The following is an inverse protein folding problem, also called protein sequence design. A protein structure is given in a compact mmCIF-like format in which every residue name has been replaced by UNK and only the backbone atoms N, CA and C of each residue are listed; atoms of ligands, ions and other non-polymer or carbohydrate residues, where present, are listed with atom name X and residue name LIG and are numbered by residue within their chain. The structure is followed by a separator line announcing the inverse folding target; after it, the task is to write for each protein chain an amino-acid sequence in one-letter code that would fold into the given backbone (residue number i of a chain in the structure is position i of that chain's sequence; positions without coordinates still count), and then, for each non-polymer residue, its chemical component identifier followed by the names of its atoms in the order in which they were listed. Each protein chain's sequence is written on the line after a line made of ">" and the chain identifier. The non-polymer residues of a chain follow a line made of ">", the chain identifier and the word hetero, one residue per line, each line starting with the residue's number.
data_IF_970795290674
#
_entry.id   IF_970795290674
#
_cell.length_a   1.000
_cell.length_b   1.000
_cell.length_c   1.000
_cell.angle_alpha   90.00
_cell.angle_beta   90.00
_cell.angle_gamma   90.00
#
_symmetry.space_group_name_H-M   'P 1'
#
loop_
_entity.id
_entity.type
_entity.pdbx_description
1 polymer ?
#
# COMPACT_ATOMS: atom_id res chain seq x y z
N UNK A 1 -20.09 -32.93 10.55
CA UNK A 1 -18.89 -33.54 10.34
C UNK A 1 -18.12 -32.94 11.73
N UNK A 2 -17.34 -33.27 12.43
CA UNK A 2 -16.04 -32.51 13.03
C UNK A 2 -14.89 -32.62 12.48
N UNK A 3 -14.72 -31.21 11.57
CA UNK A 3 -13.58 -30.88 10.71
C UNK A 3 -13.65 -31.66 9.17
N UNK A 4 -13.97 -30.98 8.76
CA UNK A 4 -14.12 -31.19 7.19
C UNK A 4 -13.17 -31.54 6.20
N UNK A 5 -13.79 -32.95 5.80
CA UNK A 5 -12.96 -33.17 4.80
C UNK A 5 -12.37 -32.97 3.89
N UNK A 6 -10.47 -32.73 3.65
CA UNK A 6 -9.97 -32.23 2.96
C UNK A 6 -9.71 -33.50 1.69
N UNK A 7 -9.23 -34.84 1.88
CA UNK A 7 -8.91 -36.10 1.21
C UNK A 7 -9.28 -36.83 2.07
N UNK A 8 -9.47 -38.14 1.31
CA UNK A 8 -9.10 -39.46 2.03
C UNK A 8 -8.82 -40.21 0.62
N UNK A 9 -7.59 -41.11 0.98
CA UNK A 9 -6.88 -42.39 -0.07
C UNK A 9 -6.76 -43.67 0.56
N UNK A 10 -6.28 -44.66 -0.16
CA UNK A 10 -6.17 -45.40 0.74
C UNK A 10 -4.62 -45.81 0.30
N UNK A 11 -3.40 -46.31 1.13
CA UNK A 11 -2.36 -46.17 1.19
C UNK A 11 -1.75 -47.35 1.86
N UNK A 12 -0.69 -48.74 1.03
CA UNK A 12 -1.37 -49.83 2.11
C UNK A 12 -1.57 -50.82 2.55
N UNK A 13 -2.83 -50.52 2.07
CA UNK A 13 -4.21 -51.16 2.16
C UNK A 13 -4.98 -50.53 3.76
N UNK A 14 -4.40 -49.54 4.21
CA UNK A 14 -5.22 -48.58 5.14
C UNK A 14 -5.77 -47.39 4.67
N UNK A 15 -6.80 -46.71 5.51
CA UNK A 15 -7.17 -45.39 4.54
C UNK A 15 -6.80 -44.38 5.71
N UNK A 16 -6.28 -43.19 4.65
CA UNK A 16 -5.84 -41.98 5.17
C UNK A 16 -6.54 -41.12 4.66
N UNK A 17 -7.06 -40.14 5.96
CA UNK A 17 -8.01 -39.33 6.02
C UNK A 17 -7.03 -38.18 6.29
N UNK A 18 -7.57 -37.11 5.56
CA UNK A 18 -6.69 -35.79 6.30
C UNK A 18 -7.93 -34.95 6.05
N UNK A 19 -7.97 -34.37 6.90
CA UNK A 19 -9.32 -33.48 7.51
C UNK A 19 -8.59 -32.18 7.92
N UNK A 20 -9.30 -31.03 7.95
CA UNK A 20 -9.61 -29.89 8.71
C UNK A 20 -9.76 -29.89 10.27
N UNK A 21 -8.71 -29.70 11.25
CA UNK A 21 -8.44 -29.33 12.44
C UNK A 21 -9.90 -28.63 13.14
N UNK A 22 -10.97 -29.50 13.53
CA UNK A 22 -12.01 -28.87 14.08
C UNK A 22 -11.84 -28.26 15.24
N UNK A 23 -10.60 -28.09 15.93
CA UNK A 23 -10.27 -27.68 17.23
C UNK A 23 -11.30 -27.53 18.79
N UNK A 24 -10.48 -27.37 19.18
CA UNK A 24 -11.42 -27.17 20.55
C UNK A 24 -13.42 -27.70 20.55
N UNK A 25 -14.11 -26.33 19.74
CA UNK A 25 -15.15 -26.04 19.65
C UNK A 25 -15.86 -26.57 18.24
N UNK A 26 -15.05 -27.53 17.39
CA UNK A 26 -15.40 -28.02 16.60
C UNK A 26 -16.01 -27.52 14.98
N UNK A 27 -15.71 -26.30 14.98
CA UNK A 27 -15.65 -25.58 13.69
C UNK A 27 -14.89 -26.42 12.82
N UNK A 28 -15.70 -25.81 11.20
CA UNK A 28 -14.20 -26.56 10.72
C UNK A 28 -14.22 -25.13 9.16
N UNK A 29 -15.39 -24.34 9.28
CA UNK A 29 -15.06 -23.17 8.59
C UNK A 29 -13.49 -22.13 8.12
N UNK A 30 -12.48 -21.91 9.35
CA UNK A 30 -11.92 -21.11 9.03
C UNK A 30 -10.41 -22.50 9.89
N UNK A 31 -10.50 -23.06 8.85
CA UNK A 31 -9.02 -24.39 9.51
C UNK A 31 -7.89 -24.12 9.11
N UNK A 32 -6.92 -23.72 10.35
CA UNK A 32 -5.77 -23.35 10.67
C UNK A 32 -4.62 -24.67 10.13
N UNK A 33 -5.34 -25.86 10.63
CA UNK A 33 -4.98 -27.11 10.49
C UNK A 33 -5.24 -27.44 9.95
N UNK A 34 -4.97 -29.07 9.17
CA UNK A 34 -5.16 -30.12 8.91
C UNK A 34 -4.37 -30.91 9.83
N UNK A 35 -5.72 -32.10 10.16
CA UNK A 35 -4.78 -33.81 10.85
C UNK A 35 -5.60 -34.38 9.60
N UNK A 36 -4.34 -35.16 9.89
CA UNK A 36 -3.89 -36.63 9.09
C UNK A 36 -4.28 -37.72 10.15
N UNK A 37 -5.55 -38.67 10.14
CA UNK A 37 -5.65 -40.36 10.46
C UNK A 37 -5.75 -41.16 9.87
N UNK A 38 -5.06 -42.16 10.45
CA UNK A 38 -4.64 -43.27 9.60
C UNK A 38 -5.81 -44.45 10.10
N UNK A 39 -6.63 -44.97 9.38
CA UNK A 39 -7.81 -46.37 9.71
C UNK A 39 -7.07 -47.81 8.89
N UNK A 40 -7.30 -48.53 10.18
CA UNK A 40 -7.69 -49.84 8.78
C UNK A 40 -8.41 -50.54 9.57
N UNK A 41 -9.60 -51.14 8.39
CA UNK A 41 -10.74 -51.59 8.30
C UNK A 41 -10.32 -53.26 8.77
N UNK A 42 -11.41 -53.69 9.89
CA UNK A 42 -11.57 -55.02 10.48
C UNK A 42 -12.40 -56.18 10.03
N UNK A 43 -12.89 -55.40 9.05
CA UNK A 43 -14.59 -56.28 8.19
C UNK A 43 -15.40 -55.85 8.48
N UNK A 44 -15.76 -55.40 9.66
CA UNK A 44 -16.80 -54.53 10.50
C UNK A 44 -16.77 -53.03 10.43
N UNK A 45 -15.70 -52.21 10.94
CA UNK A 45 -15.41 -50.98 11.46
C UNK A 45 -13.74 -50.16 11.10
N UNK A 46 -14.23 -49.50 11.29
CA UNK A 46 -12.35 -48.48 10.60
C UNK A 46 -12.33 -48.48 12.24
N UNK A 47 -10.99 -48.55 12.57
CA UNK A 47 -10.04 -48.32 13.67
C UNK A 47 -9.23 -47.50 13.36
N UNK A 48 -8.87 -46.89 13.88
CA UNK A 48 -8.04 -45.71 14.15
C UNK A 48 -6.46 -46.35 14.28
N UNK A 49 -5.30 -46.21 13.84
CA UNK A 49 -4.35 -46.90 13.92
C UNK A 49 -3.23 -45.83 13.57
N UNK A 50 -1.85 -46.34 14.56
CA UNK A 50 -0.95 -44.71 14.79
C UNK A 50 -1.23 -43.42 15.36
N UNK A 51 -0.13 -42.80 15.51
CA UNK A 51 -0.62 -41.48 15.57
C UNK A 51 -0.86 -40.99 14.84
N UNK A 52 -1.97 -39.44 15.20
CA UNK A 52 -2.57 -38.61 14.27
C UNK A 52 -1.16 -37.43 13.84
N UNK A 53 -1.19 -37.00 13.11
CA UNK A 53 -0.35 -35.78 12.51
C UNK A 53 -1.29 -34.77 12.19
N UNK A 54 -0.77 -33.55 12.91
CA UNK A 54 -1.10 -32.64 12.41
C UNK A 54 -0.37 -31.67 11.83
N UNK A 55 -0.63 -30.47 10.93
CA UNK A 55 0.34 -29.73 9.57
C UNK A 55 -0.46 -28.69 9.94
N UNK A 56 0.42 -27.15 9.77
CA UNK A 56 -0.59 -25.70 9.24
C UNK A 56 -0.74 -26.27 8.01
N UNK A 57 -1.84 -24.95 7.48
CA UNK A 57 -2.46 -25.20 6.59
C UNK A 57 -1.84 -24.12 5.40
N UNK A 58 -1.19 -23.19 6.10
CA UNK A 58 -0.85 -21.78 5.72
C UNK A 58 0.56 -21.83 6.33
N UNK A 59 1.60 -22.51 6.03
CA UNK A 59 3.08 -22.25 6.73
C UNK A 59 3.53 -20.96 6.09
N UNK A 60 4.04 -20.13 7.16
CA UNK A 60 4.22 -18.90 6.98
C UNK A 60 5.99 -19.17 5.97
N UNK A 61 6.43 -18.19 4.89
CA UNK A 61 7.85 -18.00 4.81
C UNK A 61 8.08 -16.97 5.14
N UNK A 62 9.30 -17.70 5.44
CA UNK A 62 10.10 -16.17 5.88
C UNK A 62 10.89 -15.49 4.98
N UNK A 63 11.18 -14.04 5.51
CA UNK A 63 11.52 -13.07 4.56
C UNK A 63 13.02 -12.73 4.91
N UNK A 64 13.83 -12.70 4.52
CA UNK A 64 15.47 -12.68 5.11
C UNK A 64 15.83 -11.38 4.38
N UNK A 65 16.35 -9.97 4.86
CA UNK A 65 16.85 -8.82 4.02
C UNK A 65 18.28 -9.29 3.81
N UNK A 66 18.61 -8.78 2.75
CA UNK A 66 20.05 -8.72 2.74
C UNK A 66 20.92 -8.01 3.40
N UNK A 67 22.37 -8.17 3.51
CA UNK A 67 22.70 -7.30 4.97
C UNK A 67 22.74 -5.82 4.57
N UNK A 68 22.45 -5.24 5.63
CA UNK A 68 22.39 -3.62 5.09
C UNK A 68 21.13 -3.13 4.53
N UNK A 69 20.18 -4.17 4.27
CA UNK A 69 18.76 -3.89 3.92
C UNK A 69 17.69 -3.98 4.38
N UNK A 70 16.98 -2.95 4.20
CA UNK A 70 15.65 -2.39 5.18
C UNK A 70 14.69 -3.40 4.32
N UNK A 71 14.55 -3.83 3.08
CA UNK A 71 13.57 -4.23 2.44
C UNK A 71 13.49 -4.58 1.20
N UNK A 72 12.74 -5.64 1.07
CA UNK A 72 12.81 -6.76 -0.40
C UNK A 72 11.21 -6.55 -1.13
N UNK A 73 11.52 -7.07 -2.67
CA UNK A 73 10.19 -7.08 -2.92
C UNK A 73 10.27 -8.20 -3.44
N UNK A 74 8.84 -9.12 -3.08
CA UNK A 74 8.63 -10.16 -3.28
C UNK A 74 7.73 -10.57 -4.34
N UNK A 75 7.72 -11.25 -4.64
CA UNK A 75 7.01 -11.77 -6.00
C UNK A 75 6.54 -13.13 -5.85
N UNK A 76 5.25 -13.46 -6.22
CA UNK A 76 4.90 -14.88 -5.61
C UNK A 76 3.95 -14.84 -6.85
N UNK A 77 3.53 -15.94 -7.44
CA UNK A 77 2.19 -16.91 -8.04
C UNK A 77 1.50 -17.61 -7.55
N UNK A 78 0.12 -17.42 -7.58
CA UNK A 78 -1.03 -17.51 -6.62
C UNK A 78 -1.65 -18.85 -7.95
N UNK A 79 -1.99 -19.92 -7.51
CA UNK A 79 -2.81 -20.98 -8.27
C UNK A 79 -4.50 -20.49 -8.21
N UNK A 80 -5.37 -20.49 -9.02
CA UNK A 80 -6.82 -20.59 -8.95
C UNK A 80 -7.42 -20.81 -8.27
N UNK A 81 -7.10 -21.62 -7.02
CA UNK A 81 -7.33 -22.31 -5.62
C UNK A 81 -7.02 -21.92 -4.60
N UNK A 82 -5.74 -21.35 -4.36
CA UNK A 82 -4.68 -20.60 -3.68
C UNK A 82 -5.36 -19.55 -3.33
N UNK A 83 -6.31 -18.83 -2.17
CA UNK A 83 -6.59 -17.82 -1.74
C UNK A 83 -5.97 -17.05 -0.80
N UNK A 84 -4.61 -17.59 0.41
CA UNK A 84 -3.59 -16.71 0.55
C UNK A 84 -2.65 -17.38 0.94
N UNK A 85 -1.78 -16.64 1.30
CA UNK A 85 -0.04 -16.81 1.63
C UNK A 85 0.08 -16.15 2.54
N UNK A 86 0.69 -16.80 3.57
CA UNK A 86 1.80 -16.17 4.83
C UNK A 86 3.17 -16.28 4.69
N UNK A 87 3.51 -14.81 5.34
CA UNK A 87 5.15 -14.24 5.45
C UNK A 87 5.01 -14.25 6.68
N UNK A 88 6.58 -14.20 7.02
CA UNK A 88 6.97 -14.40 8.50
C UNK A 88 8.18 -13.33 8.34
N UNK A 89 8.51 -11.99 9.23
CA UNK A 89 9.32 -11.65 9.21
C UNK A 89 10.18 -10.92 10.54
N UNK A 90 11.53 -11.01 10.91
CA UNK A 90 11.73 -10.96 12.15
C UNK A 90 11.95 -9.60 12.17
N UNK A 91 11.14 -8.93 13.22
CA UNK A 91 11.70 -7.23 13.53
C UNK A 91 12.07 -6.89 14.90
N UNK A 92 12.26 -6.01 15.27
CA UNK A 92 12.88 -5.55 16.57
C UNK A 92 11.13 -4.70 17.19
N UNK A 93 11.63 -4.39 18.47
CA UNK A 93 10.35 -3.55 18.76
C UNK A 93 10.44 -2.13 18.61
N UNK A 94 9.72 -1.09 18.45
CA UNK A 94 10.03 -0.02 18.18
C UNK A 94 9.81 0.20 16.23
N UNK A 95 10.41 -0.68 15.74
CA UNK A 95 10.38 -0.64 14.01
C UNK A 95 8.74 -0.42 13.69
N UNK A 96 8.96 -0.21 12.46
CA UNK A 96 7.81 -0.73 11.80
C UNK A 96 7.89 -1.32 10.44
N UNK A 97 6.62 -2.09 10.58
CA UNK A 97 6.57 -3.25 9.41
C UNK A 97 5.83 -2.58 8.20
N UNK A 98 6.12 -1.98 6.99
CA UNK A 98 5.38 -1.75 5.98
C UNK A 98 5.42 -2.73 4.60
N UNK A 99 4.44 -2.97 4.42
CA UNK A 99 3.89 -4.41 2.72
C UNK A 99 3.12 -3.21 2.23
N UNK A 100 3.90 -3.19 1.15
CA UNK A 100 3.17 -2.15 -0.05
C UNK A 100 2.49 -3.05 -1.20
N UNK A 101 1.71 -2.77 -1.79
CA UNK A 101 1.05 -3.33 -2.58
C UNK A 101 0.27 -3.00 -3.50
N UNK A 102 0.53 -2.89 -4.99
CA UNK A 102 -0.05 -2.10 -6.33
C UNK A 102 -1.31 -2.75 -6.91
N UNK A 103 -1.84 -3.88 -6.63
CA UNK A 103 -2.89 -4.95 -7.23
C UNK A 103 -4.13 -4.79 -6.27
N UNK A 104 -5.16 -4.25 -7.01
CA UNK A 104 -6.31 -4.15 -5.87
C UNK A 104 -7.07 -5.52 -5.44
N UNK A 105 -6.80 -6.61 -6.32
CA UNK A 105 -7.14 -7.92 -5.58
C UNK A 105 -6.31 -8.74 -4.79
N UNK A 106 -5.18 -7.99 -4.05
CA UNK A 106 -4.64 -8.41 -3.20
C UNK A 106 -5.19 -7.73 -1.82
N UNK A 107 -5.11 -8.42 -0.52
CA UNK A 107 -5.32 -7.66 0.59
C UNK A 107 -4.56 -7.90 1.71
N UNK A 108 -3.78 -7.29 2.54
CA UNK A 108 -2.78 -7.13 3.37
C UNK A 108 -3.14 -7.54 4.74
N UNK A 109 -2.90 -8.28 5.66
CA UNK A 109 -3.74 -8.36 7.00
C UNK A 109 -2.16 -8.86 7.48
N UNK A 110 -2.47 -8.01 9.06
CA UNK A 110 -1.21 -8.76 10.41
C UNK A 110 -1.85 -9.75 11.13
N UNK A 111 -1.59 -11.16 10.81
CA UNK A 111 -2.22 -12.32 11.34
C UNK A 111 -1.63 -12.85 12.56
N UNK A 112 -0.60 -11.80 12.99
CA UNK A 112 0.17 -12.30 14.40
C UNK A 112 1.65 -11.44 14.57
N UNK A 113 1.50 -10.97 15.85
CA UNK A 113 2.77 -10.11 16.12
C UNK A 113 2.27 -8.87 17.19
N UNK A 114 3.09 -8.53 18.16
CA UNK A 114 2.36 -7.34 18.64
C UNK A 114 2.77 -5.91 18.62
N UNK A 115 1.99 -5.36 17.41
CA UNK A 115 1.82 -4.14 16.91
C UNK A 115 0.49 -3.35 16.63
N UNK A 116 0.79 -2.03 16.56
CA UNK A 116 -0.30 -1.39 16.56
C UNK A 116 -0.14 -1.14 15.38
N UNK A 117 -1.83 -1.32 14.73
CA UNK A 117 -1.62 -1.77 13.25
C UNK A 117 -2.22 0.03 12.77
N UNK A 118 -1.76 0.51 12.00
CA UNK A 118 -2.34 1.57 11.21
C UNK A 118 -2.93 1.48 10.27
N UNK A 119 -2.46 0.79 9.26
CA UNK A 119 -3.18 0.60 7.70
C UNK A 119 -3.20 -0.87 7.31
N UNK A 120 -3.98 -1.16 6.89
CA UNK A 120 -4.44 -2.91 6.56
C UNK A 120 -5.47 -2.66 5.33
N UNK A 121 -5.73 -4.19 4.63
CA UNK A 121 -6.34 -3.88 3.16
C UNK A 121 -5.49 -3.90 1.63
N UNK A 122 -5.05 -2.85 1.49
CA UNK A 122 -4.38 -2.37 0.50
C UNK A 122 -2.98 -1.92 0.75
N UNK A 123 -2.69 -1.45 1.76
CA UNK A 123 -1.05 -1.84 2.17
C UNK A 123 -1.20 -2.02 3.93
N UNK A 124 -0.50 -2.85 4.33
CA UNK A 124 -0.31 -3.15 5.74
C UNK A 124 1.53 -2.08 6.28
N UNK A 125 0.38 -1.20 7.03
CA UNK A 125 1.38 -0.74 8.10
C UNK A 125 1.43 -0.61 9.22
N UNK A 126 2.24 -1.26 10.43
CA UNK A 126 2.25 -1.73 11.45
C UNK A 126 3.42 -1.40 12.04
N UNK A 127 2.92 -0.96 13.33
CA UNK A 127 4.22 -0.41 14.88
C UNK A 127 4.47 -1.07 15.82
N UNK A 128 5.56 -2.14 15.44
CA UNK A 128 6.10 -3.02 16.27
C UNK A 128 6.18 -2.90 17.81
N UNK A 129 5.56 -3.15 18.70
CA UNK A 129 5.29 -3.53 19.78
C UNK A 129 6.23 -4.28 20.59
N UNK A 130 6.95 -5.21 20.47
CA UNK A 130 7.77 -6.32 21.22
C UNK A 130 8.68 -6.83 19.87
N UNK A 131 10.06 -6.91 20.32
CA UNK A 131 11.20 -7.63 19.47
C UNK A 131 10.64 -9.16 18.81
N UNK A 132 10.56 -9.55 17.43
CA UNK A 132 10.18 -11.15 17.44
C UNK A 132 9.80 -11.37 15.79
N UNK A 133 8.79 -12.31 15.95
CA UNK A 133 8.28 -12.67 14.53
C UNK A 133 7.19 -12.18 14.14
N UNK A 134 6.98 -11.42 13.24
CA UNK A 134 5.83 -11.14 12.74
C UNK A 134 5.13 -11.61 11.57
N UNK A 135 3.91 -12.15 11.57
CA UNK A 135 3.29 -12.81 10.61
C UNK A 135 2.50 -12.28 9.62
N UNK A 136 2.39 -12.04 8.16
CA UNK A 136 1.15 -11.44 7.66
C UNK A 136 1.05 -12.46 6.83
N UNK A 137 -0.86 -12.14 6.02
CA UNK A 137 -0.90 -12.87 5.32
C UNK A 137 -1.43 -12.09 3.87
N UNK A 138 -1.15 -12.56 3.21
CA UNK A 138 -1.44 -11.83 1.80
C UNK A 138 -2.96 -12.64 1.09
N UNK A 139 -4.01 -12.04 0.98
CA UNK A 139 -5.29 -12.76 0.52
C UNK A 139 -5.32 -12.35 -1.08
N UNK A 140 -5.83 -13.17 -1.71
CA UNK A 140 -6.09 -13.05 -3.13
C UNK A 140 -7.98 -13.46 -3.16
N UNK A 141 -8.40 -12.37 -3.79
CA UNK A 141 -9.88 -12.20 -4.02
C UNK A 141 -10.00 -12.49 -5.50
N UNK A 142 -9.69 -13.51 -6.33
CA UNK A 142 -9.68 -13.81 -7.74
C UNK A 142 -9.60 -15.56 -8.00
N UNK A 143 -10.41 -15.26 -8.44
CA UNK A 143 -10.39 -17.10 -9.14
C UNK A 143 -9.70 -17.34 -10.32
N UNK A 144 -8.70 -16.62 -10.83
CA UNK A 144 -7.32 -16.83 -11.53
C UNK A 144 -6.21 -16.69 -11.73
N UNK A 145 -5.42 -17.79 -11.98
CA UNK A 145 -3.70 -17.30 -11.55
C UNK A 145 -3.38 -16.45 -12.05
N UNK A 146 -2.36 -15.53 -11.00
CA UNK A 146 -1.69 -14.35 -11.03
C UNK A 146 -0.27 -14.67 -10.44
N UNK A 147 -0.02 -13.63 -10.85
CA UNK A 147 1.50 -12.86 -10.34
C UNK A 147 1.41 -12.03 -9.58
N UNK A 148 1.79 -11.55 -8.30
CA UNK A 148 1.85 -10.50 -7.96
C UNK A 148 3.45 -10.29 -7.53
N UNK A 149 3.36 -8.83 -6.93
CA UNK A 149 4.32 -8.03 -6.36
C UNK A 149 4.07 -7.21 -5.52
N UNK A 150 4.59 -7.43 -4.24
CA UNK A 150 4.41 -6.22 -3.23
C UNK A 150 5.84 -6.33 -2.51
N UNK A 151 6.03 -4.83 -1.88
CA UNK A 151 7.13 -4.59 -1.07
C UNK A 151 7.67 -4.70 0.36
N UNK A 152 8.19 -5.62 0.62
CA UNK A 152 7.97 -5.60 2.54
C UNK A 152 9.55 -4.74 2.69
N UNK A 153 8.98 -4.08 3.79
CA UNK A 153 9.90 -3.68 4.62
C UNK A 153 10.28 -3.50 5.49
N UNK A 154 10.83 -3.32 6.85
CA UNK A 154 11.00 -3.05 8.06
C UNK A 154 11.73 -1.75 8.34
N UNK A 155 11.54 -1.02 9.00
CA UNK A 155 12.60 -0.12 8.88
C UNK A 155 12.58 0.53 10.81
N UNK A 156 13.12 1.00 11.32
CA UNK A 156 13.46 1.22 12.63
C UNK A 156 12.53 2.44 12.72
N UNK A 157 11.84 2.98 13.43
CA UNK A 157 10.21 3.79 14.05
C UNK A 157 10.70 5.23 13.41
N UNK A 158 10.13 5.74 12.23
CA UNK A 158 10.27 6.88 12.11
C UNK A 158 9.64 7.89 13.06
N UNK A 159 8.62 7.37 13.73
CA UNK A 159 7.92 8.13 14.86
C UNK A 159 8.77 8.03 15.94
N UNK A 160 9.74 8.08 16.31
CA UNK A 160 11.07 8.84 17.04
C UNK A 160 11.55 9.95 16.30
N UNK A 161 11.07 10.87 16.41
CA UNK A 161 11.68 12.25 15.96
C UNK A 161 13.39 12.11 15.56
N UNK A 162 13.74 11.63 14.40
CA UNK A 162 14.78 12.06 14.07
C UNK A 162 14.50 13.69 13.92
N UNK A 163 14.60 13.94 15.45
CA UNK A 163 15.77 15.22 15.44
C UNK A 163 17.25 14.74 14.89
N UNK A 164 17.52 15.11 14.05
CA UNK A 164 19.09 15.23 13.69
C UNK A 164 19.06 14.15 12.40
N UNK A 165 18.58 14.92 10.80
CA UNK A 165 19.22 15.58 10.20
C UNK A 165 19.18 16.95 9.88
N UNK A 166 19.96 17.63 10.61
CA UNK A 166 19.86 19.31 9.94
C UNK A 166 20.07 19.57 8.83
N UNK A 167 19.55 18.44 7.92
CA UNK A 167 20.16 18.94 6.79
C UNK A 167 18.48 19.72 6.21
N UNK A 168 18.90 21.11 5.87
CA UNK A 168 17.94 21.70 5.49
C UNK A 168 16.82 21.17 4.47
N UNK A 169 15.96 21.19 4.97
CA UNK A 169 14.84 21.07 3.63
C UNK A 169 14.39 22.64 2.77
N UNK A 170 14.78 22.10 1.62
CA UNK A 170 14.33 23.14 1.02
C UNK A 170 13.24 23.01 0.32
N UNK A 171 12.65 24.21 -0.43
CA UNK A 171 11.91 24.07 -1.06
C UNK A 171 11.79 24.76 -2.76
N UNK A 172 12.00 23.71 -3.91
CA UNK A 172 12.10 23.90 -4.99
C UNK A 172 10.46 23.78 -5.78
N UNK A 173 10.92 24.96 -6.49
CA UNK A 173 9.23 24.92 -7.33
C UNK A 173 9.07 24.80 -8.72
N UNK A 174 8.35 23.48 -9.43
CA UNK A 174 8.00 23.77 -10.47
C UNK A 174 6.66 24.53 -11.20
N UNK A 175 6.89 25.25 -12.31
CA UNK A 175 5.92 26.19 -13.10
C UNK A 175 5.07 25.19 -13.66
N UNK A 176 3.61 24.97 -13.16
CA UNK A 176 2.54 24.05 -13.76
C UNK A 176 1.79 24.84 -14.84
N UNK A 177 1.64 26.28 -15.61
CA UNK A 177 0.88 26.34 -16.17
C UNK A 177 1.49 26.25 -18.10
N UNK A 178 0.24 26.04 -18.32
CA UNK A 178 0.46 25.36 -19.72
C UNK A 178 1.50 25.62 -20.57
N UNK A 179 2.13 27.06 -20.82
CA UNK A 179 3.06 27.81 -21.95
C UNK A 179 4.34 27.46 -20.94
N UNK A 180 4.56 27.15 -19.50
CA UNK A 180 5.86 26.33 -19.10
C UNK A 180 5.87 24.49 -19.27
N UNK A 181 4.94 24.06 -19.58
CA UNK A 181 4.83 22.72 -19.80
C UNK A 181 5.07 22.33 -21.13
N UNK A 182 5.37 21.28 -21.36
CA UNK A 182 5.21 20.40 -22.75
C UNK A 182 3.77 20.08 -23.37
N UNK A 183 2.89 20.72 -23.79
CA UNK A 183 1.82 20.00 -24.20
C UNK A 183 1.99 18.37 -25.13
N UNK A 184 1.48 17.86 -24.17
CA UNK A 184 1.61 16.24 -24.79
C UNK A 184 0.67 15.80 -25.78
N UNK A 185 -0.65 16.23 -25.67
CA UNK A 185 -2.09 16.24 -25.81
C UNK A 185 -2.53 17.22 -25.48
N UNK A 186 -3.39 17.75 -26.86
CA UNK A 186 -4.98 18.88 -26.61
C UNK A 186 -5.52 18.37 -27.66
N UNK A 187 -6.84 18.27 -27.17
CA UNK A 187 -8.34 18.74 -27.76
C UNK A 187 -9.40 19.21 -27.14
N UNK A 188 -9.72 20.48 -28.52
CA UNK A 188 -10.80 21.41 -27.97
C UNK A 188 -11.82 20.99 -28.01
N UNK A 189 -12.27 19.67 -28.73
CA UNK A 189 -14.16 19.43 -28.63
C UNK A 189 -13.79 19.07 -27.61
N UNK A 190 -15.67 19.00 -27.64
CA UNK A 190 -17.00 18.91 -26.38
C UNK A 190 -16.17 19.38 -25.34
N UNK A 191 -15.88 18.73 -23.93
CA UNK A 191 -15.83 19.32 -22.77
C UNK A 191 -13.88 19.71 -22.76
N UNK A 192 -13.38 19.45 -23.77
CA UNK A 192 -12.13 19.78 -23.30
C UNK A 192 -11.30 18.27 -22.93
N UNK A 193 -10.02 18.64 -23.49
CA UNK A 193 -8.68 17.83 -22.37
C UNK A 193 -7.49 18.68 -23.17
N UNK A 194 -6.29 18.12 -21.95
CA UNK A 194 -5.00 19.05 -22.03
C UNK A 194 -4.12 17.83 -21.13
N UNK A 195 -3.13 17.37 -21.69
CA UNK A 195 -2.10 16.98 -20.63
C UNK A 195 -0.76 17.65 -21.03
N UNK A 196 -0.24 17.76 -20.14
CA UNK A 196 0.99 18.84 -20.75
C UNK A 196 2.25 17.73 -19.27
N UNK A 197 3.34 17.81 -19.78
CA UNK A 197 4.72 17.69 -19.24
C UNK A 197 5.42 19.11 -18.91
N UNK A 198 5.72 18.98 -17.28
CA UNK A 198 6.19 20.04 -16.52
C UNK A 198 7.68 19.64 -16.10
N UNK A 199 8.22 20.07 -16.01
CA UNK A 199 9.59 20.01 -15.50
C UNK A 199 9.52 19.38 -14.01
N UNK A 200 10.32 18.74 -13.36
CA UNK A 200 10.55 18.48 -12.29
C UNK A 200 12.00 18.42 -11.66
N UNK A 201 12.15 16.99 -10.64
CA UNK A 201 12.99 17.54 -9.84
C UNK A 201 13.72 16.60 -9.11
N UNK A 202 14.84 16.13 -9.35
CA UNK A 202 15.36 14.65 -8.96
C UNK A 202 15.26 13.84 -9.70
N UNK A 203 14.97 13.22 -10.39
CA UNK A 203 14.81 12.69 -11.39
C UNK A 203 13.40 12.11 -12.18
N UNK A 204 12.43 12.93 -11.36
CA UNK A 204 11.00 13.07 -11.93
C UNK A 204 10.01 14.00 -12.24
N UNK A 205 9.46 14.21 -13.20
CA UNK A 205 8.27 15.37 -13.94
C UNK A 205 7.14 15.07 -13.11
N UNK A 206 6.29 16.14 -13.92
CA UNK A 206 5.11 16.26 -13.43
C UNK A 206 4.01 16.35 -14.65
N UNK A 207 3.32 15.98 -14.85
CA UNK A 207 2.41 15.67 -15.96
C UNK A 207 0.84 16.40 -15.31
N UNK A 208 0.20 17.37 -15.92
CA UNK A 208 -1.02 18.31 -15.55
C UNK A 208 -1.91 17.75 -16.38
N UNK A 209 -3.20 17.22 -16.48
CA UNK A 209 -3.90 16.50 -17.37
C UNK A 209 -5.72 17.96 -16.68
N UNK A 210 -5.53 18.02 -17.63
CA UNK A 210 -7.58 18.15 -17.27
C UNK A 210 -8.50 17.74 -18.43
N UNK A 211 -9.96 17.39 -17.97
CA UNK A 211 -10.38 16.91 -18.68
C UNK A 211 -12.30 17.04 -18.03
N UNK A 212 -12.85 17.33 -18.81
CA UNK A 212 -14.36 18.32 -17.78
C UNK A 212 -14.33 18.93 -16.75
N UNK A 213 -13.23 20.28 -17.39
CA UNK A 213 -12.66 21.58 -16.40
C UNK A 213 -12.58 21.16 -15.39
N UNK A 214 -11.38 19.63 -14.83
CA UNK A 214 -10.99 18.82 -13.86
C UNK A 214 -9.84 18.94 -14.04
N UNK A 215 -8.84 19.53 -13.37
CA UNK A 215 -7.17 19.55 -13.36
C UNK A 215 -6.80 18.33 -12.08
N UNK A 216 -5.47 17.31 -12.41
CA UNK A 216 -5.13 16.45 -11.67
C UNK A 216 -3.68 16.56 -11.85
N UNK A 217 -3.14 15.86 -11.14
CA UNK A 217 -0.98 15.47 -11.45
C UNK A 217 -0.90 14.24 -11.46
N UNK A 218 0.10 13.77 -12.38
CA UNK A 218 1.03 12.34 -12.15
C UNK A 218 2.08 13.07 -11.97
N UNK A 219 2.87 12.54 -10.94
CA UNK A 219 4.53 12.05 -10.88
C UNK A 219 4.63 11.04 -11.59
N UNK A 220 5.97 11.25 -12.92
CA UNK A 220 6.81 10.88 -13.69
C UNK A 220 7.97 10.17 -13.12
N UNK A 221 8.23 8.93 -13.01
CA UNK A 221 9.95 8.61 -12.75
C UNK A 221 10.45 8.47 -14.02
N UNK A 222 11.53 9.57 -14.25
CA UNK A 222 11.80 9.36 -15.77
C UNK A 222 12.97 8.29 -16.22
N UNK A 223 13.93 7.68 -15.14
CA UNK A 223 14.60 6.53 -15.13
C UNK A 223 13.78 5.21 -15.43
N UNK A 224 12.52 4.77 -15.12
CA UNK A 224 11.54 3.90 -15.15
C UNK A 224 10.91 3.97 -15.85
N UNK A 225 10.30 5.37 -16.24
CA UNK A 225 8.76 5.55 -17.14
C UNK A 225 7.97 5.56 -16.08
N UNK A 226 8.06 4.73 -14.39
CA UNK A 226 6.94 4.82 -13.14
C UNK A 226 5.88 6.04 -13.36
N UNK A 227 5.03 5.59 -13.36
CA UNK A 227 3.63 6.62 -13.40
C UNK A 227 2.65 6.56 -11.97
N UNK A 228 2.76 7.40 -11.23
CA UNK A 228 1.83 7.80 -10.11
C UNK A 228 1.08 8.80 -10.53
N UNK A 229 -0.55 8.37 -10.20
CA UNK A 229 -1.94 9.11 -10.64
C UNK A 229 -2.14 9.76 -9.19
N UNK A 230 -2.33 10.90 -9.15
CA UNK A 230 -2.19 11.49 -7.76
C UNK A 230 -4.25 11.59 -8.07
N UNK A 231 -4.67 11.65 -8.79
CA UNK A 231 -6.11 11.24 -8.80
C UNK A 231 -7.06 12.34 -7.81
N UNK A 232 -6.89 13.11 -8.22
CA UNK A 232 -7.25 14.62 -7.16
C UNK A 232 -9.04 14.92 -7.45
N UNK A 233 -9.50 14.35 -8.61
CA UNK A 233 -10.99 14.84 -8.80
C UNK A 233 -11.88 13.57 -8.33
N UNK A 234 -10.98 12.22 -8.03
CA UNK A 234 -11.96 11.38 -7.17
C UNK A 234 -10.98 11.32 -5.62
N UNK A 235 -9.84 11.57 -5.57
CA UNK A 235 -9.62 11.89 -4.00
C UNK A 235 -9.60 12.88 -2.99
N UNK A 236 -9.60 13.92 -3.70
CA UNK A 236 -9.52 15.21 -2.69
C UNK A 236 -11.00 15.48 -2.72
N UNK A 237 -11.49 15.89 -4.41
CA UNK A 237 -13.10 16.30 -4.52
C UNK A 237 -13.24 16.05 -5.84
N UNK A 238 -14.88 15.83 -6.27
CA UNK A 238 -15.53 15.78 -7.59
C UNK A 238 -15.63 16.47 -8.66
N UNK A 239 -15.64 17.64 -7.55
CA UNK A 239 -16.38 19.27 -8.34
C UNK A 239 -15.23 19.83 -8.90
N UNK A 240 -15.71 20.44 -10.02
CA UNK A 240 -14.86 21.43 -10.90
C UNK A 240 -13.51 21.87 -10.38
N UNK A 241 -12.48 21.49 -10.47
CA UNK A 241 -11.17 22.39 -10.39
C UNK A 241 -10.12 22.39 -11.31
N UNK A 242 -8.96 23.17 -10.42
CA UNK A 242 -7.87 23.58 -11.23
C UNK A 242 -6.78 23.30 -9.96
N UNK A 243 -5.77 23.39 -10.81
CA UNK A 243 -4.54 23.17 -9.77
C UNK A 243 -3.57 24.59 -10.04
N UNK A 244 -3.32 24.81 -8.82
CA UNK A 244 -2.41 26.40 -8.93
C UNK A 244 -1.23 26.39 -9.84
N UNK A 245 -0.82 27.57 -10.16
CA UNK A 245 0.48 27.40 -10.99
C UNK A 245 1.88 27.11 -10.55
N UNK A 246 1.99 26.49 -9.34
CA UNK A 246 3.58 26.00 -8.86
C UNK A 246 3.16 24.84 -8.39
N UNK A 247 4.26 23.49 -8.28
CA UNK A 247 4.03 22.67 -7.57
C UNK A 247 5.54 22.81 -6.79
N UNK A 248 5.41 22.71 -5.42
CA UNK A 248 6.44 23.01 -4.22
C UNK A 248 6.95 21.62 -3.71
N UNK A 249 7.99 21.31 -4.17
CA UNK A 249 8.99 20.13 -3.86
C UNK A 249 10.07 20.45 -2.60
N UNK A 250 9.37 19.64 -1.84
CA UNK A 250 10.03 19.78 -0.39
C UNK A 250 11.04 18.44 -1.00
N UNK A 251 12.96 18.77 -0.81
CA UNK A 251 13.63 18.07 -1.01
C UNK A 251 14.78 18.03 0.18
N UNK A 252 15.24 16.98 0.02
CA UNK A 252 16.42 16.64 1.25
C UNK A 252 18.16 16.37 0.19
N UNK A 253 18.77 17.23 0.43
CA UNK A 253 20.66 17.11 -0.36
C UNK A 253 21.04 15.67 0.44
N UNK A 254 21.41 14.61 -0.41
CA UNK A 254 21.90 13.40 0.31
C UNK A 254 22.70 13.27 -1.03
N UNK A 255 24.44 13.38 -0.56
CA UNK A 255 25.19 12.91 -1.53
C UNK A 255 26.04 13.53 -2.71
N UNK A 256 25.18 14.83 -2.30
CA UNK A 256 25.72 16.47 -3.17
C UNK A 256 24.30 16.10 -4.44
N UNK A 257 23.09 15.30 -4.28
CA UNK A 257 21.78 14.49 -5.12
C UNK A 257 20.73 15.53 -4.54
N UNK A 258 19.93 15.98 -5.09
CA UNK A 258 18.81 16.29 -4.80
C UNK A 258 17.55 15.47 -5.03
N UNK A 259 16.91 15.11 -3.49
CA UNK A 259 16.25 13.63 -3.69
C UNK A 259 14.55 14.69 -3.33
N UNK A 260 13.63 14.65 -3.77
CA UNK A 260 12.30 14.37 -3.29
C UNK A 260 12.31 13.87 -2.33
N UNK A 261 10.97 14.23 -1.29
CA UNK A 261 10.49 13.94 0.07
C UNK A 261 8.94 14.07 -0.02
N UNK A 262 8.46 15.16 -0.07
CA UNK A 262 7.09 15.61 -0.80
C UNK A 262 6.71 16.63 -1.77
N UNK A 263 5.63 16.51 -2.29
CA UNK A 263 5.19 17.91 -3.39
C UNK A 263 3.94 18.12 -2.69
N UNK A 264 3.71 19.37 -2.26
CA UNK A 264 2.57 20.46 -2.53
C UNK A 264 2.09 20.66 -3.27
N UNK A 265 0.92 20.86 -3.82
CA UNK A 265 0.30 21.08 -5.11
C UNK A 265 -1.38 22.25 -4.35
N UNK A 266 -1.68 23.50 -5.06
CA UNK A 266 -2.50 24.37 -4.69
C UNK A 266 -3.63 23.05 -5.30
N UNK A 267 -4.49 23.04 -4.55
CA UNK A 267 -5.75 22.54 -5.51
C UNK A 267 -7.14 23.21 -5.20
N UNK A 268 -8.08 24.43 -6.06
CA UNK A 268 -8.84 24.99 -6.05
C UNK A 268 -10.39 24.09 -6.41
N UNK A 269 -10.99 24.11 -5.85
CA UNK A 269 -12.23 23.45 -6.19
C UNK A 269 -13.73 24.36 -5.86
N UNK A 270 -14.42 24.51 -6.97
CA UNK A 270 -15.12 25.04 -7.54
C UNK A 270 -16.59 24.10 -6.32
N UNK A 271 -16.98 24.40 -5.21
CA UNK A 271 -17.97 24.37 -4.33
C UNK A 271 -19.17 25.00 -4.16
N UNK A 272 -20.25 24.49 -4.29
CA UNK A 272 -21.55 25.15 -4.37
C UNK A 272 -21.93 25.41 -2.54
N UNK A 273 -22.37 26.92 -2.49
CA UNK A 273 -22.71 27.20 -1.03
C UNK A 273 -24.42 27.07 -0.82
N UNK A 274 -24.92 26.87 0.41
CA UNK A 274 -25.94 26.96 1.18
C UNK A 274 -27.19 27.68 0.09
N UNK A 275 -26.32 29.17 -0.28
CA UNK A 275 -27.24 29.93 -1.09
C UNK A 275 -27.25 29.82 -2.52
N UNK A 276 -26.73 29.30 -3.19
CA UNK A 276 -26.54 29.08 -4.56
C UNK A 276 -25.44 29.40 -4.91
N UNK A 277 -24.58 30.30 -4.26
CA UNK A 277 -23.26 30.57 -4.93
C UNK A 277 -22.16 29.90 -5.43
N UNK A 278 -21.24 29.49 -6.05
CA UNK A 278 -20.21 29.19 -6.20
C UNK A 278 -19.00 29.91 -5.34
N UNK A 279 -18.29 28.86 -4.84
CA UNK A 279 -17.18 29.45 -3.88
C UNK A 279 -16.16 28.42 -3.66
N UNK A 280 -14.53 28.82 -4.47
CA UNK A 280 -13.77 28.15 -4.64
C UNK A 280 -13.25 28.24 -3.60
N UNK A 281 -12.58 26.63 -2.87
CA UNK A 281 -12.12 26.29 -1.92
C UNK A 281 -10.18 26.39 -2.33
N UNK A 282 -9.73 26.72 -1.76
CA UNK A 282 -8.07 26.29 -2.43
C UNK A 282 -7.75 25.33 -1.21
N UNK A 283 -7.18 24.13 -1.53
CA UNK A 283 -6.65 23.57 -0.31
C UNK A 283 -5.45 23.72 -1.08
N UNK A 284 -4.34 23.00 0.25
CA UNK A 284 -2.79 22.58 -0.68
C UNK A 284 -2.81 20.67 0.24
N UNK A 285 -2.54 19.55 -1.27
CA UNK A 285 -2.51 18.70 -1.44
C UNK A 285 -1.08 18.74 -1.15
N UNK A 286 -0.58 17.95 -0.04
CA UNK A 286 0.62 16.95 0.03
C UNK A 286 1.13 15.49 0.04
N UNK A 287 1.88 15.70 -0.64
CA UNK A 287 2.53 13.70 -1.17
C UNK A 287 2.89 13.45 -0.07
N UNK A 288 3.37 12.04 -0.09
CA UNK A 288 4.94 11.55 -0.01
C UNK A 288 5.48 11.16 -0.95
N UNK A 289 6.84 10.89 -1.17
CA UNK A 289 8.12 10.12 -1.75
C UNK A 289 8.87 9.10 -1.08
N UNK A 290 8.56 7.90 -1.00
CA UNK A 290 9.76 6.84 -0.64
C UNK A 290 10.31 6.16 -1.32
N UNK A 291 10.86 6.58 -2.42
CA UNK A 291 11.75 6.14 -3.30
C UNK A 291 11.02 5.22 -4.86
N UNK A 292 9.68 4.66 -4.41
CA UNK A 292 9.38 3.19 -5.27
C UNK A 292 7.60 3.78 -5.31
N UNK A 293 6.87 4.74 -4.43
CA UNK A 293 5.57 4.92 -4.23
C UNK A 293 5.41 6.38 -3.96
N UNK A 294 4.20 7.16 -4.61
CA UNK A 294 4.12 8.62 -4.61
C UNK A 294 2.49 8.35 -4.30
N UNK A 295 1.89 9.26 -2.86
CA UNK A 295 0.55 9.34 -2.64
C UNK A 295 0.24 10.28 -1.99
N UNK A 296 -1.30 10.89 -1.83
CA UNK A 296 -1.52 12.19 -1.04
C UNK A 296 -1.82 11.59 0.61
N UNK A 297 -0.80 12.22 1.15
CA UNK A 297 -1.13 12.44 2.60
C UNK A 297 -2.12 12.95 3.36
N UNK A 298 -2.21 14.01 3.36
CA UNK A 298 -2.78 14.87 3.45
C UNK A 298 -3.68 16.32 2.98
N UNK A 299 -4.72 16.92 2.82
CA UNK A 299 -5.48 18.07 2.18
C UNK A 299 -5.25 19.17 3.13
N UNK A 300 -4.84 20.57 3.27
CA UNK A 300 -4.56 21.00 4.18
C UNK A 300 -5.61 22.71 3.85
N UNK A 301 -6.86 22.48 4.34
CA UNK A 301 -8.22 23.38 4.00
C UNK A 301 -7.50 24.81 4.13
N UNK A 302 -8.42 25.35 3.38
CA UNK A 302 -7.87 27.14 3.93
C UNK A 302 -7.86 27.61 5.41
N UNK A 303 -6.52 27.92 5.55
CA UNK A 303 -6.55 28.38 6.95
C UNK A 303 -5.32 29.58 7.07
N UNK A 304 -5.13 30.65 8.14
CA UNK A 304 -3.88 31.47 8.47
C UNK A 304 -2.85 30.43 8.20
N UNK A 305 -1.56 30.51 7.54
CA UNK A 305 -0.28 30.23 7.43
C UNK A 305 -0.35 28.47 6.61
N UNK A 306 -1.26 28.78 5.39
CA UNK A 306 -1.87 27.08 5.19
C UNK A 306 -0.31 26.53 4.72
N UNK A 307 0.41 27.53 4.08
CA UNK A 307 1.67 27.02 3.46
C UNK A 307 2.12 26.46 4.47
N UNK A 308 2.85 27.53 5.79
CA UNK A 308 3.45 26.52 6.49
C UNK A 308 3.16 25.08 6.96
N UNK A 309 1.95 24.87 7.31
CA UNK A 309 1.15 23.57 7.48
C UNK A 309 1.44 22.83 6.68
N UNK A 310 1.39 23.17 5.25
CA UNK A 310 1.95 22.33 4.71
C UNK A 310 2.78 21.51 4.23
N UNK A 311 3.78 22.82 4.71
CA UNK A 311 4.97 22.11 4.73
C UNK A 311 5.89 21.71 5.55
N UNK A 312 5.00 21.94 7.15
CA UNK A 312 5.10 20.86 8.61
C UNK A 312 4.72 19.52 8.06
N UNK A 313 4.29 19.21 7.25
CA UNK A 313 3.20 18.08 7.12
C UNK A 313 4.08 17.23 6.08
N UNK A 314 4.55 18.13 4.85
CA UNK A 314 5.24 17.72 3.86
C UNK A 314 6.46 17.15 4.65
N UNK A 315 7.07 18.05 5.22
CA UNK A 315 8.11 17.25 5.97
C UNK A 315 8.44 16.40 6.59
N UNK A 316 7.42 15.56 7.15
CA UNK A 316 6.79 14.41 7.87
C UNK A 316 6.22 13.37 7.35
N UNK A 317 5.82 13.63 5.70
CA UNK A 317 4.97 13.30 5.09
C UNK A 317 5.13 11.20 5.23
N UNK A 318 6.93 11.21 5.11
CA UNK A 318 7.22 10.13 4.67
C UNK A 318 7.02 8.82 5.74
N UNK A 319 6.42 9.65 6.75
CA UNK A 319 5.97 8.78 8.07
C UNK A 319 4.13 8.49 8.19
N UNK A 320 3.69 9.02 6.99
CA UNK A 320 2.05 9.29 6.69
C UNK A 320 1.38 8.32 6.38
N UNK A 321 0.71 7.28 6.45
CA UNK A 321 -0.52 6.19 5.50
C UNK A 321 -0.64 7.24 4.12
N UNK A 322 -1.42 6.49 3.59
CA UNK A 322 -1.59 7.78 2.36
C UNK A 322 -3.69 7.49 2.47
N UNK A 323 -3.77 8.82 1.68
CA UNK A 323 -5.45 8.95 1.86
C UNK A 323 -6.13 7.57 1.12
N UNK A 324 -6.86 7.02 1.39
CA UNK A 324 -7.84 6.25 0.67
C UNK A 324 -9.03 7.17 0.35
N UNK A 325 -9.29 6.54 -0.51
CA UNK A 325 -10.68 6.77 -1.32
C UNK A 325 -11.71 7.50 -0.22
N UNK A 326 -12.51 8.79 0.47
CA UNK A 326 -13.62 8.59 0.90
C UNK A 326 -14.87 7.84 0.34
#
# INVERSE_FOLDING_TARGET
>A
AFGGLRKARVKDGLLVVDSNDAGKYGGACCAEYAVTNTYRFDGKTLKEVGKSSRRELYPAKRIAFSSGKFGKKITIRMAPEEQKRRFVVGAAAGQTLMVTNRNPELKLRLRRGDAQILEEDTSLVAKLRKSGDYVFEVNKFSNREQKFSFLVTIKDNPYTYLNTSSGNIDSIYTNLNADKCKTIELDESGAGYYRGECKGIGGYKLEVIEGDLRQTINVIQEASGGKWELDFWTKVSIGFSSVGEKAEWRVKRADGKIVPIALIIRYNVSEPTDDGRQKTRSSLVVTKFDGEFVCITDVVPPMKRQNEKARELADVAASKPCLTRN
#
